data_IF_446232343122
#
_entry.id   IF_446232343122
#
_cell.length_a   1.000
_cell.length_b   1.000
_cell.length_c   1.000
_cell.angle_alpha   90.00
_cell.angle_beta   90.00
_cell.angle_gamma   90.00
#
_symmetry.space_group_name_H-M   'P 1'
#
loop_
_entity.id
_entity.type
_entity.pdbx_description
1 polymer ?
#
# COMPACT_ATOMS: atom_id res chain seq x y z
N UNK A 1 12.53 1.45 -15.93
CA UNK A 1 12.50 -0.01 -15.92
C UNK A 1 11.57 -0.52 -15.35
N UNK A 2 10.60 -1.28 -15.84
CA UNK A 2 8.77 -1.19 -15.33
C UNK A 2 8.43 -2.39 -14.39
N UNK A 3 9.60 -3.68 -13.75
CA UNK A 3 9.59 -4.54 -12.78
C UNK A 3 10.87 -4.80 -12.18
N UNK A 4 10.94 -4.38 -10.89
CA UNK A 4 12.36 -4.87 -10.01
C UNK A 4 12.03 -5.76 -8.46
N UNK A 5 12.94 -6.22 -8.39
CA UNK A 5 12.82 -6.45 -6.79
C UNK A 5 13.52 -6.12 -6.14
N UNK A 6 13.01 -5.59 -5.01
CA UNK A 6 13.17 -4.80 -4.06
C UNK A 6 12.78 -5.19 -2.82
N UNK A 7 14.25 -5.46 -1.96
CA UNK A 7 14.08 -6.32 -0.38
C UNK A 7 13.50 -7.51 -0.57
N UNK A 8 13.43 -8.35 -1.64
CA UNK A 8 12.45 -9.38 -2.02
C UNK A 8 11.11 -9.30 -2.35
N UNK A 9 10.37 -7.84 -2.52
CA UNK A 9 9.20 -7.97 -3.35
C UNK A 9 9.54 -7.35 -4.46
N UNK A 10 8.49 -8.23 -5.31
CA UNK A 10 7.85 -7.48 -6.94
C UNK A 10 7.13 -5.99 -7.00
N UNK A 11 7.95 -5.20 -7.72
CA UNK A 11 8.07 -3.56 -7.46
C UNK A 11 7.37 -3.67 -9.05
N UNK A 12 6.04 -3.59 -9.47
CA UNK A 12 5.21 -3.68 -10.60
C UNK A 12 5.27 -1.84 -10.93
N UNK A 13 5.93 -0.72 -11.84
CA UNK A 13 5.14 0.51 -11.86
C UNK A 13 4.00 0.42 -12.71
N UNK A 14 3.39 1.46 -12.48
CA UNK A 14 2.14 1.99 -12.50
C UNK A 14 1.93 2.10 -14.35
N UNK A 15 2.75 2.57 -14.91
CA UNK A 15 2.76 2.52 -16.72
C UNK A 15 2.64 1.14 -17.22
N UNK A 16 3.13 0.21 -16.43
CA UNK A 16 2.64 -1.30 -17.32
C UNK A 16 1.87 -2.36 -16.56
N UNK A 17 0.74 -1.38 -15.59
CA UNK A 17 -0.55 -1.93 -15.22
C UNK A 17 -1.74 -1.37 -15.89
N UNK A 18 -2.55 -1.92 -16.99
CA UNK A 18 -3.95 -1.75 -16.87
C UNK A 18 -4.70 -2.41 -16.24
N UNK A 19 -5.57 -2.05 -15.20
CA UNK A 19 -6.23 -2.38 -14.61
C UNK A 19 -7.86 -2.19 -15.40
N UNK A 20 -8.51 -3.09 -15.04
CA UNK A 20 -9.83 -2.91 -16.23
C UNK A 20 -11.17 -1.49 -15.13
N UNK A 21 -11.06 -0.49 -16.56
CA UNK A 21 -11.64 0.38 -15.71
C UNK A 21 -12.94 0.01 -14.75
N UNK A 22 -13.43 -1.07 -14.45
CA UNK A 22 -14.44 -1.11 -13.43
C UNK A 22 -13.92 -1.75 -12.08
N UNK A 23 -12.73 -1.79 -12.47
CA UNK A 23 -11.36 -2.55 -10.98
C UNK A 23 -11.19 -0.87 -10.25
N UNK A 24 -10.60 0.03 -11.21
CA UNK A 24 -10.39 1.23 -11.10
C UNK A 24 -11.48 2.25 -10.25
N UNK A 25 -12.50 2.26 -10.69
CA UNK A 25 -13.50 2.71 -10.15
C UNK A 25 -14.07 2.11 -9.08
N UNK A 26 -14.05 0.93 -8.81
CA UNK A 26 -14.54 0.23 -7.41
C UNK A 26 -13.20 0.90 -6.58
N UNK A 27 -12.29 0.61 -6.94
CA UNK A 27 -11.30 1.06 -5.90
C UNK A 27 -11.38 2.20 -5.52
N UNK A 28 -11.32 3.28 -6.32
CA UNK A 28 -11.54 4.43 -6.17
C UNK A 28 -12.76 4.81 -5.14
N UNK A 29 -13.87 4.23 -5.60
CA UNK A 29 -14.89 4.35 -4.70
C UNK A 29 -14.94 4.12 -3.47
N UNK A 30 -14.44 2.89 -3.24
CA UNK A 30 -14.03 2.07 -1.72
C UNK A 30 -13.42 2.73 -0.96
N UNK A 31 -11.99 4.22 -1.35
CA UNK A 31 -11.06 4.41 -0.94
C UNK A 31 -12.06 5.98 -0.38
N UNK A 32 -12.61 6.56 -1.34
CA UNK A 32 -13.16 7.69 -1.13
C UNK A 32 -14.53 7.61 0.01
N UNK A 33 -14.88 6.79 -0.25
CA UNK A 33 -16.07 6.59 0.97
C UNK A 33 -15.68 5.93 2.30
N UNK A 34 -14.41 5.37 2.15
CA UNK A 34 -13.64 5.05 3.19
C UNK A 34 -13.30 6.39 3.97
N UNK A 35 -13.19 6.89 3.43
CA UNK A 35 -11.70 7.78 3.58
C UNK A 35 -12.51 9.40 4.11
N UNK A 36 -13.89 9.40 3.62
CA UNK A 36 -14.48 10.56 3.60
C UNK A 36 -14.15 11.80 2.62
N UNK A 37 -13.28 11.52 1.57
CA UNK A 37 -12.50 12.00 0.65
C UNK A 37 -13.76 12.87 -0.15
N UNK A 38 -13.32 14.15 -0.53
CA UNK A 38 -14.19 15.12 -1.45
C UNK A 38 -13.40 14.79 -2.37
N UNK A 39 -14.31 15.50 -3.78
CA UNK A 39 -13.71 15.93 -4.97
C UNK A 39 -12.77 16.90 -4.79
N UNK A 40 -12.07 17.75 -4.47
CA UNK A 40 -10.90 18.38 -3.83
C UNK A 40 -9.90 17.61 -4.21
N UNK A 41 -9.62 15.75 -3.94
CA UNK A 41 -8.63 15.03 -3.87
C UNK A 41 -8.25 13.91 -5.04
N UNK A 42 -7.78 14.08 -5.95
CA UNK A 42 -7.30 12.78 -6.60
C UNK A 42 -6.22 11.92 -6.36
N UNK A 43 -6.73 10.26 -6.84
CA UNK A 43 -5.89 8.96 -6.02
C UNK A 43 -4.95 8.69 -7.77
N UNK A 44 -3.66 8.88 -7.47
CA UNK A 44 -2.96 8.15 -8.68
C UNK A 44 -2.11 7.04 -8.42
N UNK A 45 -2.71 5.81 -9.38
CA UNK A 45 -1.85 4.75 -8.69
C UNK A 45 -0.34 5.00 -9.34
N UNK A 46 0.57 4.30 -8.48
CA UNK A 46 1.84 4.44 -7.94
C UNK A 46 2.14 3.33 -8.93
N UNK A 47 2.53 2.11 -7.68
CA UNK A 47 2.86 0.69 -8.10
C UNK A 47 1.86 -0.37 -7.57
N UNK A 48 2.27 -1.23 -8.18
CA UNK A 48 1.94 -2.53 -7.21
C UNK A 48 2.96 -3.43 -6.98
N UNK A 49 2.78 -3.42 -6.10
CA UNK A 49 3.88 -4.76 -4.69
C UNK A 49 3.09 -6.12 -4.47
N UNK A 50 4.05 -7.15 -4.77
CA UNK A 50 3.93 -8.06 -4.69
C UNK A 50 5.07 -8.68 -3.42
N UNK A 51 4.37 -9.29 -1.98
CA UNK A 51 6.05 -9.97 -1.43
C UNK A 51 5.38 -11.61 -1.51
N UNK A 52 6.42 -12.18 -1.77
CA UNK A 52 6.22 -13.88 -1.19
C UNK A 52 6.81 -13.91 -0.17
N UNK A 53 7.37 -15.33 -0.05
CA UNK A 53 7.55 -16.28 1.31
C UNK A 53 9.22 -15.48 1.44
N UNK A 54 9.26 -14.58 2.80
CA UNK A 54 10.44 -14.68 2.96
C UNK A 54 11.02 -14.61 4.58
N UNK A 55 12.26 -14.92 5.21
CA UNK A 55 12.62 -15.40 6.36
C UNK A 55 13.03 -14.34 7.48
N UNK A 56 12.80 -12.64 6.62
CA UNK A 56 13.07 -11.29 7.41
C UNK A 56 12.20 -10.63 7.14
N UNK A 57 12.25 -9.80 8.54
CA UNK A 57 11.33 -8.65 8.18
C UNK A 57 12.16 -7.79 7.43
N UNK A 58 11.64 -7.26 6.58
CA UNK A 58 11.58 -6.40 5.41
C UNK A 58 11.35 -4.66 5.77
N UNK A 59 12.07 -3.92 5.72
CA UNK A 59 11.70 -2.42 6.03
C UNK A 59 11.98 -1.99 4.12
N UNK A 60 10.75 -1.00 4.06
CA UNK A 60 10.27 -0.63 2.90
C UNK A 60 10.25 1.07 2.92
N UNK A 61 10.87 1.83 1.74
CA UNK A 61 10.21 3.40 1.67
C UNK A 61 9.62 3.35 0.75
N UNK A 62 8.61 3.59 0.42
CA UNK A 62 7.54 3.39 -0.85
C UNK A 62 7.51 4.80 -1.65
N UNK A 63 8.52 5.79 -1.07
CA UNK A 63 8.68 6.91 -1.68
C UNK A 63 9.96 7.25 -2.20
N UNK A 64 10.33 7.78 -3.70
CA UNK A 64 11.72 7.65 -4.30
C UNK A 64 11.79 9.24 -4.37
N UNK A 65 10.61 10.03 -4.67
CA UNK A 65 10.79 11.31 -5.31
C UNK A 65 9.39 12.33 -4.47
N UNK A 66 9.53 12.73 -3.53
CA UNK A 66 8.90 14.19 -2.90
C UNK A 66 8.76 15.23 -3.74
N UNK A 67 7.19 15.14 -4.57
CA UNK A 67 7.07 16.21 -4.79
C UNK A 67 5.53 16.18 -4.86
N UNK A 68 4.67 16.60 -4.67
CA UNK A 68 2.83 16.73 -4.66
C UNK A 68 2.01 15.38 -4.31
N UNK A 69 2.46 14.82 -3.23
CA UNK A 69 1.44 13.85 -2.33
C UNK A 69 0.89 14.37 -1.16
N UNK A 70 -0.29 14.56 -0.94
CA UNK A 70 -0.51 14.64 0.30
C UNK A 70 -0.64 13.71 1.15
N UNK A 71 -0.79 12.47 0.89
CA UNK A 71 -0.77 11.05 1.64
C UNK A 71 -0.22 9.92 0.86
N UNK A 72 0.19 8.98 1.54
CA UNK A 72 0.14 7.40 0.79
C UNK A 72 -1.20 6.47 0.67
N UNK A 73 -1.78 6.46 -0.06
CA UNK A 73 -3.03 5.31 -0.03
C UNK A 73 -2.35 3.85 0.42
N UNK A 74 -2.66 2.80 0.62
CA UNK A 74 -1.75 1.85 0.60
C UNK A 74 -3.34 0.95 0.48
N UNK A 75 -3.71 0.08 -0.76
CA UNK A 75 -4.67 -1.29 -0.84
C UNK A 75 -4.17 -2.58 -0.40
N UNK A 76 -4.34 -3.03 0.80
CA UNK A 76 -3.91 -4.32 0.69
C UNK A 76 -5.43 -4.95 -0.54
N UNK A 77 -4.52 -6.02 -1.37
CA UNK A 77 -5.75 -6.96 -1.91
C UNK A 77 -5.85 -8.13 -1.39
N UNK A 78 -7.35 -8.53 -1.53
CA UNK A 78 -7.28 -9.71 -1.34
C UNK A 78 -6.38 -11.29 -1.75
N UNK A 79 -5.80 -11.61 -1.22
CA UNK A 79 -4.71 -12.34 -1.08
C UNK A 79 -4.25 -13.94 0.33
N UNK A 80 -4.03 -15.14 -0.31
CA UNK A 80 -3.85 -15.96 0.39
C UNK A 80 -2.17 -15.76 0.98
N UNK A 81 -1.98 -16.08 2.40
CA UNK A 81 -0.85 -15.94 3.00
C UNK A 81 -0.71 -16.42 4.59
N UNK A 82 0.15 -16.48 4.95
CA UNK A 82 0.36 -16.60 6.12
C UNK A 82 1.86 -15.93 6.63
N UNK A 83 1.79 -15.22 7.98
CA UNK A 83 2.71 -14.28 8.44
C UNK A 83 2.28 -13.08 7.75
N UNK A 84 3.23 -11.79 8.05
CA UNK A 84 3.30 -10.34 6.82
C UNK A 84 3.03 -9.46 7.09
N UNK A 85 2.73 -9.19 8.78
CA UNK A 85 2.09 -8.24 9.39
C UNK A 85 2.99 -7.33 9.38
N UNK A 86 2.29 -6.08 8.60
CA UNK A 86 2.17 -4.77 7.97
C UNK A 86 2.34 -3.70 9.11
N UNK A 87 3.24 -2.65 9.10
CA UNK A 87 3.45 -1.87 10.40
C UNK A 87 4.37 -0.14 9.72
N UNK A 88 3.74 0.87 9.78
CA UNK A 88 4.12 1.51 9.46
C UNK A 88 5.43 2.54 10.49
N UNK A 89 6.59 3.15 10.42
CA UNK A 89 7.16 3.78 11.23
C UNK A 89 7.04 5.10 10.93
N UNK A 90 6.39 6.61 11.60
CA UNK A 90 6.52 7.62 11.61
C UNK A 90 7.92 8.12 12.39
N UNK A 91 8.40 8.43 11.51
CA UNK A 91 9.61 9.12 12.38
C UNK A 91 9.45 10.55 13.08
N UNK A 92 8.36 11.43 12.99
CA UNK A 92 8.28 12.54 13.56
C UNK A 92 7.48 12.64 14.53
N UNK A 93 6.47 10.98 14.91
CA UNK A 93 6.28 10.41 16.03
C UNK A 93 7.32 10.10 17.01
N UNK A 94 7.89 9.74 18.09
CA UNK A 94 8.56 9.17 18.69
C UNK A 94 7.85 7.42 18.86
N UNK A 95 8.85 6.48 19.25
CA UNK A 95 8.68 5.49 18.28
C UNK A 95 7.22 4.60 18.48
N UNK A 96 6.57 5.55 18.12
CA UNK A 96 5.13 4.80 18.95
C UNK A 96 4.79 3.73 17.03
N UNK A 97 4.57 2.32 17.41
CA UNK A 97 4.23 1.39 16.37
C UNK A 97 2.64 1.63 16.10
N UNK A 98 2.44 2.22 15.34
CA UNK A 98 1.26 3.23 15.00
C UNK A 98 0.21 2.36 15.00
N UNK A 99 0.04 1.37 14.52
CA UNK A 99 -0.72 -0.04 14.24
C UNK A 99 -0.23 -1.10 13.64
N UNK A 100 -0.65 -1.77 14.46
CA UNK A 100 -0.19 -3.35 13.26
C UNK A 100 -1.54 -4.07 13.10
N UNK A 101 -1.30 -4.09 11.27
CA UNK A 101 -1.89 -4.50 10.49
C UNK A 101 -2.40 -5.78 9.77
N UNK A 102 -3.16 -6.51 10.74
CA UNK A 102 -2.78 -8.22 10.20
C UNK A 102 -4.35 -8.39 9.83
N UNK A 103 -4.04 -9.14 8.19
CA UNK A 103 -5.15 -9.42 7.83
C UNK A 103 -5.93 -11.16 8.35
N UNK A 104 -4.67 -11.82 9.15
CA UNK A 104 -5.48 -12.77 10.10
C UNK A 104 -6.39 -13.18 10.56
N UNK A 105 -6.61 -11.90 11.99
CA UNK A 105 -7.48 -12.54 12.43
C UNK A 105 -8.60 -12.20 12.06
N UNK A 106 -9.22 -11.53 11.04
CA UNK A 106 -10.24 -11.48 10.66
C UNK A 106 -10.49 -12.26 9.34
N UNK A 107 -11.27 -13.88 9.05
CA UNK A 107 -11.87 -14.68 7.90
C UNK A 107 -11.53 -13.81 6.20
N UNK A 108 -11.08 -12.90 6.34
CA UNK A 108 -11.17 -12.02 5.70
C UNK A 108 -10.21 -11.69 4.39
N UNK A 109 -11.07 -12.47 3.20
CA UNK A 109 -10.73 -12.06 1.73
C UNK A 109 -10.71 -10.89 1.29
N UNK A 110 -11.14 -9.98 2.12
CA UNK A 110 -11.63 -8.22 2.08
C UNK A 110 -10.77 -7.40 1.57
N UNK A 111 -11.01 -6.30 0.94
CA UNK A 111 -9.77 -5.18 0.81
C UNK A 111 -9.77 -4.52 1.73
N UNK A 112 -8.37 -4.31 2.29
CA UNK A 112 -8.39 -3.60 3.53
C UNK A 112 -7.21 -2.21 3.17
N UNK A 113 -7.41 -0.90 3.83
CA UNK A 113 -7.13 0.51 2.80
C UNK A 113 -6.62 1.23 4.43
N UNK A 114 -5.25 2.03 4.47
CA UNK A 114 -4.59 2.51 5.14
C UNK A 114 -3.94 3.77 4.24
N UNK A 115 -3.93 4.73 5.44
CA UNK A 115 -3.52 6.23 5.01
C UNK A 115 -2.24 6.14 5.74
N UNK A 116 -1.30 6.79 5.20
CA UNK A 116 -0.13 7.21 5.79
C UNK A 116 0.59 8.40 5.37
N UNK A 117 1.41 8.60 5.77
CA UNK A 117 2.49 10.15 5.70
C UNK A 117 3.49 9.62 4.44
N UNK A 118 3.71 10.08 3.77
CA UNK A 118 4.92 10.00 2.46
C UNK A 118 5.69 9.34 2.80
N UNK A 119 6.53 9.97 4.09
CA UNK A 119 7.85 9.93 4.39
C UNK A 119 8.28 8.84 5.25
N UNK A 120 7.09 8.25 5.77
CA UNK A 120 7.09 6.93 6.99
C UNK A 120 8.00 5.75 6.07
N UNK A 121 8.78 4.81 7.00
CA UNK A 121 9.09 3.66 6.70
C UNK A 121 8.19 2.34 6.96
N UNK A 122 8.60 1.55 5.69
CA UNK A 122 7.32 0.01 5.86
C UNK A 122 7.71 -0.72 6.29
N UNK A 123 7.59 -1.38 7.72
CA UNK A 123 7.79 -2.92 7.72
C UNK A 123 6.67 -3.96 7.45
N UNK A 124 7.35 -4.93 7.12
CA UNK A 124 6.65 -6.16 6.22
C UNK A 124 7.66 -7.24 6.82
N UNK A 125 6.77 -7.97 8.31
CA UNK A 125 7.17 -9.26 9.29
C UNK A 125 7.35 -10.53 8.00
N UNK A 126 8.03 -11.36 8.48
CA UNK A 126 8.08 -12.78 7.33
C UNK A 126 6.74 -13.20 7.05
N UNK A 127 7.22 -13.28 5.75
CA UNK A 127 5.76 -14.33 4.87
C UNK A 127 6.19 -15.45 4.85
N UNK A 128 5.96 -16.14 5.49
CA UNK A 128 5.87 -18.18 6.03
C UNK A 128 5.42 -18.67 4.42
N UNK A 129 3.81 -18.44 4.01
CA UNK A 129 3.33 -18.95 2.75
C UNK A 129 2.79 -17.94 1.84
N UNK A 130 2.38 -18.24 0.89
CA UNK A 130 1.36 -17.10 -0.04
C UNK A 130 2.43 -15.99 -0.62
N UNK A 131 1.53 -15.00 -1.35
CA UNK A 131 1.63 -13.76 -1.31
C UNK A 131 0.65 -12.79 -0.72
N UNK A 132 1.30 -11.56 -0.55
CA UNK A 132 0.68 -10.72 0.06
C UNK A 132 0.58 -9.51 -1.13
N UNK A 133 -0.40 -8.89 -1.49
CA UNK A 133 -0.71 -7.96 -2.75
C UNK A 133 -0.95 -6.59 -2.08
N UNK A 134 -0.27 -5.66 -2.86
CA UNK A 134 -0.85 -4.47 -2.01
C UNK A 134 -0.58 -3.58 -3.77
N UNK A 135 -1.59 -2.58 -3.50
CA UNK A 135 -1.81 -1.12 -4.50
C UNK A 135 -1.77 -0.36 -3.40
N UNK A 136 -0.27 0.94 -4.16
CA UNK A 136 0.23 2.06 -3.56
C UNK A 136 -0.34 2.83 -4.64
N UNK A 137 -1.14 3.80 -3.73
CA UNK A 137 -1.56 5.12 -4.09
C UNK A 137 -1.01 6.38 -3.87
N UNK A 138 -1.01 7.61 -4.92
CA UNK A 138 -0.95 8.84 -4.34
C UNK A 138 -2.23 9.69 -4.11
N UNK A 139 -2.48 10.01 -2.89
CA UNK A 139 -3.52 10.82 -2.55
C UNK A 139 -2.99 12.48 -3.03
N UNK A 140 -3.29 12.74 -4.09
CA UNK A 140 -3.09 14.34 -4.59
C UNK A 140 -4.47 15.12 -4.12
N UNK A 141 -3.57 16.58 -4.20
CA UNK A 141 -5.05 17.74 -4.06
C UNK A 141 -5.05 18.01 -5.55
N UNK A 142 -5.80 18.18 -6.19
CA UNK A 142 -6.19 18.95 -7.46
C UNK A 142 -6.13 20.95 -6.96
N UNK A 143 -4.97 20.93 -8.26
CA UNK A 143 -5.14 22.24 -7.78
C UNK A 143 -6.22 23.29 -8.23
N UNK A 144 -6.47 24.07 -7.38
CA UNK A 144 -8.19 25.28 -8.01
C UNK A 144 -7.16 25.63 -8.58
#
# INVERSE_FOLDING_TARGET
MSVKVVNTAWQIDNNVIDFPVSFSSAIRSNIFEQLHLNSYFDLHLHKLMIFGSCPHTNIYNFDDTIFISYAIIIVFLPSNYIGGNYRFIDQNLEPIYTSIFNQHELNNLKTFIIVVPTDCEHEIEPIETGFKVLLIYHLVAKSK
#
